data_IF_348200864383
#
_entry.id   IF_348200864383
#
_cell.length_a   1.000
_cell.length_b   1.000
_cell.length_c   1.000
_cell.angle_alpha   90.00
_cell.angle_beta   90.00
_cell.angle_gamma   90.00
#
_symmetry.space_group_name_H-M   'P 1'
#
loop_
_entity.id
_entity.type
_entity.pdbx_description
1 polymer ?
#
# COMPACT_ATOMS: atom_id res chain seq x y z
N UNK A 1 -4.49 3.36 8.03
CA UNK A 1 -3.70 2.96 8.75
C UNK A 1 -4.06 2.28 10.11
N UNK A 2 -3.40 1.43 10.05
CA UNK A 2 -3.56 0.02 11.04
C UNK A 2 -3.00 0.96 12.38
N UNK A 3 -3.54 0.71 13.36
CA UNK A 3 -2.87 0.93 14.94
C UNK A 3 -3.02 -0.18 15.35
N UNK A 4 -1.68 -0.14 16.93
CA UNK A 4 -1.59 -1.01 17.15
C UNK A 4 -2.52 -2.23 17.96
N UNK A 5 -3.36 -1.04 18.01
CA UNK A 5 -4.64 -2.26 19.02
C UNK A 5 -4.88 -3.25 17.94
N UNK A 6 -5.24 -2.69 16.43
CA UNK A 6 -5.59 -3.67 15.45
C UNK A 6 -4.82 -4.65 15.25
N UNK A 7 -3.36 -4.29 15.56
CA UNK A 7 -2.25 -5.48 15.43
C UNK A 7 -1.99 -6.32 16.10
N UNK A 8 -2.44 -6.04 17.63
CA UNK A 8 -2.78 -6.82 18.37
C UNK A 8 -3.99 -8.04 18.14
N UNK A 9 -4.66 -7.07 17.71
CA UNK A 9 -6.70 -7.78 17.44
C UNK A 9 -5.76 -9.01 16.35
N UNK A 10 -5.29 -8.54 15.23
CA UNK A 10 -4.81 -9.13 13.99
C UNK A 10 -3.69 -10.65 14.80
N UNK A 11 -3.46 -10.11 15.24
CA UNK A 11 -2.41 -11.27 15.89
C UNK A 11 -2.85 -12.26 16.92
N UNK A 12 -3.80 -11.67 17.75
CA UNK A 12 -4.25 -13.19 18.34
C UNK A 12 -5.15 -13.63 17.57
N UNK A 13 -5.57 -13.10 16.08
CA UNK A 13 -6.29 -13.78 15.01
C UNK A 13 -5.67 -14.93 14.09
N UNK A 14 -4.39 -14.30 14.32
CA UNK A 14 -3.01 -14.99 13.58
C UNK A 14 -2.63 -16.64 13.74
N UNK A 15 -1.93 -15.98 15.19
CA UNK A 15 -0.94 -16.46 16.27
C UNK A 15 0.09 -16.25 16.10
N UNK A 16 0.92 -16.22 17.03
CA UNK A 16 2.22 -15.57 17.21
C UNK A 16 3.17 -16.31 16.39
N UNK A 17 3.28 -17.83 16.59
CA UNK A 17 3.90 -18.56 16.04
C UNK A 17 4.25 -18.18 14.48
N UNK A 18 3.72 -17.68 13.88
CA UNK A 18 3.32 -17.56 12.29
C UNK A 18 3.94 -15.80 11.84
N UNK A 19 4.11 -14.78 12.90
CA UNK A 19 4.58 -13.85 12.97
C UNK A 19 6.03 -13.77 13.49
N UNK A 20 6.78 -12.83 12.35
CA UNK A 20 7.89 -12.84 12.61
C UNK A 20 8.59 -11.04 12.24
N UNK A 21 9.38 -10.84 13.51
CA UNK A 21 10.06 -9.67 13.26
C UNK A 21 11.62 -10.07 13.21
N UNK A 22 11.71 -8.89 11.93
CA UNK A 22 13.28 -9.24 11.29
C UNK A 22 14.09 -7.90 11.03
N UNK A 23 14.88 -7.67 11.87
CA UNK A 23 15.65 -6.60 12.27
C UNK A 23 16.80 -6.52 10.68
N UNK A 24 16.81 -5.23 10.12
CA UNK A 24 17.65 -4.95 9.38
C UNK A 24 18.77 -5.82 9.41
N UNK A 25 19.60 -5.49 10.37
CA UNK A 25 20.92 -6.25 10.67
C UNK A 25 21.28 -7.92 10.39
N UNK A 26 19.57 -8.77 10.50
CA UNK A 26 20.12 -9.80 10.25
C UNK A 26 19.30 -10.17 8.93
N UNK A 27 18.59 -9.17 8.05
CA UNK A 27 18.36 -9.69 6.83
C UNK A 27 20.09 -10.14 6.06
N UNK A 28 19.76 -11.26 5.54
CA UNK A 28 20.94 -11.82 4.96
C UNK A 28 21.91 -10.81 3.47
N UNK A 29 22.71 -11.11 3.76
CA UNK A 29 23.26 -10.13 2.24
C UNK A 29 22.90 -11.01 0.69
N UNK A 30 22.67 -12.14 1.25
CA UNK A 30 22.17 -12.83 -0.64
C UNK A 30 20.67 -12.59 -0.82
N UNK A 31 20.59 -11.93 -2.06
CA UNK A 31 19.66 -11.72 -2.88
C UNK A 31 19.24 -12.91 -3.86
N UNK A 32 18.16 -13.37 -4.02
CA UNK A 32 17.49 -13.73 -5.46
C UNK A 32 17.59 -12.96 -6.40
N UNK A 33 17.96 -12.77 -7.14
CA UNK A 33 18.46 -11.54 -8.40
C UNK A 33 16.68 -12.40 -9.49
N UNK A 34 15.97 -13.52 -9.01
CA UNK A 34 15.16 -13.85 -9.78
C UNK A 34 13.49 -13.20 -9.69
N UNK A 35 13.77 -13.10 -7.98
CA UNK A 35 12.62 -12.63 -7.69
C UNK A 35 11.99 -11.49 -8.60
N UNK A 36 10.64 -11.32 -9.20
CA UNK A 36 10.34 -10.47 -10.24
C UNK A 36 9.18 -9.63 -9.43
N UNK A 37 9.23 -8.39 -8.96
CA UNK A 37 8.09 -7.80 -8.12
C UNK A 37 7.15 -6.89 -9.06
N UNK A 38 5.64 -7.21 -9.12
CA UNK A 38 5.15 -6.69 -10.07
C UNK A 38 4.77 -5.38 -8.83
N UNK A 39 4.62 -4.41 -9.23
CA UNK A 39 4.61 -3.20 -8.71
C UNK A 39 3.63 -2.34 -9.18
N UNK A 40 2.41 -2.23 -7.91
CA UNK A 40 0.67 -1.94 -8.73
C UNK A 40 0.18 -0.73 -7.93
N UNK A 41 -0.13 0.22 -8.66
CA UNK A 41 -0.22 1.57 -8.71
C UNK A 41 -1.96 1.96 -9.01
N UNK A 42 -2.57 2.53 -8.00
CA UNK A 42 -3.81 3.69 -8.82
C UNK A 42 -3.07 4.98 -8.93
N UNK A 43 -3.98 5.84 -10.06
CA UNK A 43 -3.77 7.03 -9.96
C UNK A 43 -5.33 7.80 -10.32
N UNK A 44 -5.33 8.71 -10.26
CA UNK A 44 -6.98 9.63 -10.35
C UNK A 44 -6.37 11.26 -10.68
N UNK A 45 -7.45 11.90 -11.11
CA UNK A 45 -7.29 13.46 -11.27
C UNK A 45 -7.65 13.84 -9.74
N UNK A 46 -6.55 14.52 -9.09
CA UNK A 46 -6.39 15.17 -7.72
C UNK A 46 -7.19 16.28 -7.61
N UNK A 47 -7.60 16.96 -8.73
CA UNK A 47 -8.53 18.44 -9.01
C UNK A 47 -9.95 17.58 -8.85
N UNK A 48 -10.55 16.38 -9.55
CA UNK A 48 -11.69 15.54 -9.97
C UNK A 48 -12.57 15.46 -9.03
N UNK A 49 -14.07 15.56 -8.38
CA UNK A 49 -14.46 15.10 -7.33
C UNK A 49 -14.64 15.59 -5.99
N UNK A 50 -15.52 15.40 -5.14
CA UNK A 50 -16.08 15.64 -4.46
C UNK A 50 -15.17 15.60 -3.23
N UNK A 51 -14.04 14.55 -3.34
CA UNK A 51 -13.07 14.85 -1.70
C UNK A 51 -11.91 15.08 -1.70
N UNK A 52 -11.37 16.24 -3.13
CA UNK A 52 -10.11 16.79 -3.22
C UNK A 52 -10.19 18.01 -2.44
N UNK A 53 -11.20 18.94 -2.05
CA UNK A 53 -11.69 20.57 -1.52
C UNK A 53 -9.92 20.77 -0.56
N UNK A 54 -9.81 19.05 0.19
CA UNK A 54 -8.25 19.55 1.01
C UNK A 54 -7.01 18.87 1.22
N UNK A 55 -6.63 19.32 -0.21
CA UNK A 55 -5.48 18.84 -0.99
C UNK A 55 -5.09 20.19 -0.68
N UNK A 56 -3.28 20.53 -0.77
CA UNK A 56 -2.58 21.57 -1.04
C UNK A 56 -2.95 22.35 -2.82
N UNK A 57 -3.15 23.75 -2.53
CA UNK A 57 -3.66 23.80 -4.60
C UNK A 57 -2.39 23.39 -5.08
N UNK A 58 -1.30 23.74 -4.59
CA UNK A 58 0.19 23.23 -5.71
C UNK A 58 0.46 21.65 -5.97
N UNK A 59 -0.25 20.54 -5.48
CA UNK A 59 -0.35 19.42 -5.78
C UNK A 59 -1.33 18.86 -7.00
N UNK A 60 -0.24 18.69 -8.15
CA UNK A 60 -1.19 18.00 -9.32
C UNK A 60 -0.51 16.76 -9.70
N UNK A 61 -1.32 16.36 -10.41
CA UNK A 61 -1.65 14.20 -10.59
C UNK A 61 -0.26 14.13 -11.14
N UNK A 62 0.59 14.61 -11.97
CA UNK A 62 1.29 14.57 -12.71
C UNK A 62 2.58 15.04 -11.61
N UNK A 63 2.68 16.24 -11.07
CA UNK A 63 3.73 15.90 -9.93
C UNK A 63 3.92 15.15 -9.19
N UNK A 64 3.01 14.89 -8.25
CA UNK A 64 2.74 13.62 -6.95
C UNK A 64 3.25 12.36 -7.55
N UNK A 65 2.75 12.33 -9.10
CA UNK A 65 3.52 10.31 -9.78
C UNK A 65 4.87 11.00 -10.15
N UNK A 66 5.09 11.91 -10.87
CA UNK A 66 7.02 12.13 -11.07
C UNK A 66 7.32 11.67 -9.85
N UNK A 67 7.10 11.82 -8.67
CA UNK A 67 7.90 11.94 -7.56
C UNK A 67 7.73 10.31 -6.74
N UNK A 68 6.67 9.65 -7.13
CA UNK A 68 6.19 8.27 -7.24
C UNK A 68 7.27 7.48 -7.75
N UNK A 69 7.27 7.66 -9.47
CA UNK A 69 7.95 7.14 -9.95
C UNK A 69 9.45 7.40 -9.81
N UNK A 70 9.67 8.60 -10.07
CA UNK A 70 11.58 8.82 -9.48
C UNK A 70 12.27 7.78 -8.23
N UNK A 71 10.94 7.82 -6.81
CA UNK A 71 11.69 6.98 -5.91
C UNK A 71 11.87 5.45 -6.31
N UNK A 72 10.69 4.66 -7.43
CA UNK A 72 10.84 3.60 -7.76
C UNK A 72 12.13 3.32 -8.76
N UNK A 73 12.30 4.22 -9.64
CA UNK A 73 13.44 4.31 -10.52
C UNK A 73 14.88 4.19 -9.73
N UNK A 74 14.91 5.10 -8.76
CA UNK A 74 16.10 4.31 -7.50
C UNK A 74 16.02 3.64 -6.69
N UNK A 75 15.25 2.46 -6.95
CA UNK A 75 15.35 1.13 -6.29
C UNK A 75 16.58 0.64 -6.97
N UNK A 76 17.49 0.24 -5.37
CA UNK A 76 18.80 -0.85 -5.77
C UNK A 76 18.43 -2.01 -6.55
N UNK A 77 17.10 -2.29 -5.78
CA UNK A 77 16.69 -3.82 -6.83
C UNK A 77 16.15 -3.54 -8.27
N UNK A 78 16.85 -4.13 -8.71
CA UNK A 78 16.25 -3.92 -10.42
C UNK A 78 14.72 -4.49 -11.17
N UNK A 79 14.66 -6.12 -10.50
CA UNK A 79 13.96 -6.78 -11.38
C UNK A 79 12.62 -6.40 -10.72
N UNK A 80 11.73 -5.43 -11.28
CA UNK A 80 10.37 -5.21 -11.10
C UNK A 80 9.55 -4.81 -12.68
N UNK A 81 8.37 -4.22 -12.23
CA UNK A 81 7.86 -3.41 -12.94
C UNK A 81 6.49 -2.84 -12.59
N UNK A 82 6.13 -1.68 -13.31
CA UNK A 82 5.55 -1.27 -13.08
C UNK A 82 3.96 -1.09 -13.71
N UNK A 83 2.93 -1.48 -12.83
CA UNK A 83 1.47 -1.47 -13.74
C UNK A 83 0.79 -0.39 -12.85
N UNK A 84 0.45 0.53 -13.55
CA UNK A 84 0.09 1.64 -13.34
C UNK A 84 -1.29 2.03 -13.96
N UNK A 85 -2.75 2.20 -13.29
CA UNK A 85 -4.08 2.11 -13.76
C UNK A 85 -4.36 3.28 -12.69
N UNK A 86 -4.97 4.27 -14.03
CA UNK A 86 -5.85 5.65 -13.62
C UNK A 86 -7.59 5.45 -13.64
N UNK A 87 -7.56 5.41 -12.35
CA UNK A 87 -8.91 5.42 -12.11
C UNK A 87 -10.09 6.46 -13.23
N UNK A 88 -9.96 6.60 -14.14
CA UNK A 88 -10.68 7.09 -15.34
C UNK A 88 -10.08 8.94 -14.80
N UNK A 89 -8.78 9.07 -15.59
CA UNK A 89 -7.93 10.35 -15.28
C UNK A 89 -9.11 11.72 -16.14
N UNK A 90 -9.13 12.52 -15.87
CA UNK A 90 -10.43 13.70 -16.21
C UNK A 90 -9.40 14.93 -17.04
N UNK A 91 -7.93 14.48 -16.35
CA UNK A 91 -7.04 16.14 -16.66
C UNK A 91 -6.35 15.64 -18.26
N UNK A 92 -5.16 16.29 -18.54
CA UNK A 92 -4.70 15.93 -19.86
C UNK A 92 -3.64 14.89 -19.40
N UNK A 93 -4.62 13.26 -20.17
CA UNK A 93 -3.74 12.05 -20.08
C UNK A 93 -2.26 12.04 -20.75
N UNK A 94 -2.12 13.17 -22.03
CA UNK A 94 -0.92 13.60 -22.41
C UNK A 94 0.41 13.78 -21.45
N UNK A 95 -0.07 14.63 -20.26
CA UNK A 95 0.82 15.16 -19.27
C UNK A 95 1.08 13.73 -18.36
N UNK A 96 0.09 12.97 -18.23
CA UNK A 96 0.43 11.62 -17.21
C UNK A 96 1.27 11.28 -18.24
N UNK A 97 0.80 10.30 -19.46
CA UNK A 97 1.94 9.55 -20.62
C UNK A 97 3.13 10.33 -20.96
N UNK A 98 3.44 11.62 -20.76
CA UNK A 98 5.22 12.22 -20.71
C UNK A 98 5.74 12.07 -19.78
N UNK A 99 5.06 12.29 -18.51
CA UNK A 99 5.20 11.96 -16.95
C UNK A 99 6.11 10.45 -17.05
N UNK A 100 5.27 9.17 -17.54
CA UNK A 100 5.60 8.13 -17.26
C UNK A 100 7.10 7.56 -17.96
N UNK A 101 6.80 8.41 -19.78
CA UNK A 101 7.72 8.37 -20.44
C UNK A 101 9.43 8.75 -20.25
N UNK A 102 9.42 10.18 -19.74
CA UNK A 102 10.51 10.91 -19.03
C UNK A 102 11.11 10.09 -18.27
N UNK A 103 10.61 9.27 -17.54
CA UNK A 103 10.68 8.97 -15.99
C UNK A 103 11.68 7.21 -16.15
N UNK A 104 10.27 6.62 -16.62
CA UNK A 104 10.61 5.13 -16.60
C UNK A 104 10.69 4.27 -17.69
N UNK A 105 11.53 3.52 -18.34
CA UNK A 105 11.56 2.91 -19.24
C UNK A 105 10.46 2.10 -19.88
N UNK A 106 9.99 2.02 -21.02
CA UNK A 106 9.11 1.62 -21.52
C UNK A 106 8.41 0.14 -21.52
N UNK A 107 9.34 -0.55 -21.66
CA UNK A 107 9.24 -1.81 -21.11
C UNK A 107 9.36 -2.38 -19.64
N UNK A 108 9.44 -1.26 -18.60
CA UNK A 108 9.44 -1.59 -17.25
C UNK A 108 8.19 -1.12 -16.21
N UNK A 109 7.16 -0.19 -17.63
CA UNK A 109 5.75 -0.11 -17.04
C UNK A 109 4.55 -0.46 -18.09
N UNK A 110 3.35 -0.93 -17.64
CA UNK A 110 2.28 -1.19 -18.37
C UNK A 110 1.27 0.11 -17.66
N UNK A 111 0.65 0.82 -18.74
CA UNK A 111 -0.34 2.16 -18.48
C UNK A 111 -1.27 2.00 -19.11
N UNK A 112 -2.63 1.91 -17.82
CA UNK A 112 -3.90 1.68 -18.64
C UNK A 112 -4.66 2.96 -17.95
N UNK A 113 -5.70 3.90 -18.93
CA UNK A 113 -6.43 4.74 -18.31
C UNK A 113 -8.11 4.26 -18.49
N UNK A 114 -8.80 4.16 -17.42
CA UNK A 114 -10.07 4.02 -17.50
C UNK A 114 -10.99 4.40 -18.16
N UNK A 115 -11.87 3.69 -18.47
CA UNK A 115 -13.35 4.63 -19.16
C UNK A 115 -13.81 4.90 -18.61
N UNK A 116 -14.41 4.40 -17.12
CA UNK A 116 -15.32 4.97 -16.20
C UNK A 116 -14.25 4.96 -15.25
N UNK A 117 -14.66 5.78 -14.12
CA UNK A 117 -14.24 5.43 -12.47
C UNK A 117 -15.08 4.42 -12.06
N UNK A 118 -14.47 3.19 -10.65
CA UNK A 118 -14.77 2.17 -10.43
C UNK A 118 -15.68 2.92 -9.49
N UNK A 119 -15.23 3.10 -8.48
CA UNK A 119 -16.07 4.04 -7.05
C UNK A 119 -16.50 5.06 -6.90
N UNK A 120 -15.28 5.88 -7.54
CA UNK A 120 -16.01 7.44 -7.54
C UNK A 120 -17.07 7.98 -7.93
N UNK A 121 -17.60 7.52 -9.55
CA UNK A 121 -19.09 8.07 -9.67
C UNK A 121 -20.29 6.61 -9.63
N UNK A 122 -20.15 6.02 -8.44
CA UNK A 122 -21.24 4.97 -7.95
C UNK A 122 -21.90 6.33 -6.81
N UNK A 123 -23.24 6.34 -7.54
CA UNK A 123 -24.18 7.50 -6.98
C UNK A 123 -25.25 6.62 -5.11
N UNK A 124 -24.66 5.26 -5.64
CA UNK A 124 -25.75 4.47 -4.38
C UNK A 124 -24.48 4.27 -3.16
N UNK A 125 -23.67 4.73 -2.93
CA UNK A 125 -22.81 4.46 -1.97
C UNK A 125 -22.63 6.22 -1.00
N UNK A 126 -22.24 6.07 -0.05
CA UNK A 126 -21.84 7.25 0.52
C UNK A 126 -20.31 8.03 0.18
N UNK A 127 -20.53 9.45 0.84
CA UNK A 127 -19.05 9.86 0.47
C UNK A 127 -18.08 8.92 1.20
N UNK A 128 -18.78 8.55 2.43
CA UNK A 128 -17.31 7.96 3.23
C UNK A 128 -17.11 6.37 2.67
N UNK A 129 -17.77 5.63 2.04
CA UNK A 129 -18.24 4.56 1.83
C UNK A 129 -17.07 4.36 0.44
N UNK A 130 -17.41 5.57 -0.19
CA UNK A 130 -16.59 5.66 -1.88
C UNK A 130 -14.73 6.14 -0.99
N UNK A 131 -14.76 6.87 -0.26
CA UNK A 131 -13.33 7.63 0.07
C UNK A 131 -12.92 6.40 0.85
N UNK A 132 -12.94 5.28 1.68
CA UNK A 132 -13.17 4.14 1.96
C UNK A 132 -12.21 3.20 0.89
N UNK A 133 -12.75 3.09 -0.16
CA UNK A 133 -12.61 2.11 -1.39
C UNK A 133 -12.25 2.36 -2.86
N UNK A 134 -11.89 4.21 -3.06
CA UNK A 134 -11.65 4.48 -3.67
C UNK A 134 -10.47 3.98 -4.25
N UNK A 135 -10.71 3.91 -6.02
CA UNK A 135 -9.23 2.87 -6.53
C UNK A 135 -9.06 1.67 -6.19
N UNK A 136 -10.02 0.86 -6.05
CA UNK A 136 -10.35 -0.53 -6.01
C UNK A 136 -10.15 -1.25 -7.03
N UNK A 137 -11.03 -0.74 -7.95
CA UNK A 137 -11.34 -1.17 -9.48
C UNK A 137 -10.42 -1.11 -10.00
N UNK A 138 -9.18 0.53 -10.45
CA UNK A 138 -8.10 0.79 -10.62
C UNK A 138 -6.83 -0.19 -10.36
N UNK A 139 -6.65 -0.55 -8.93
CA UNK A 139 -5.61 -1.80 -8.19
C UNK A 139 -6.03 -2.98 -8.86
N UNK A 140 -7.29 -3.48 -9.06
CA UNK A 140 -7.50 -4.92 -9.43
C UNK A 140 -6.65 -5.16 -11.50
N UNK A 141 -7.31 -3.25 -12.05
CA UNK A 141 -7.05 -3.89 -13.05
C UNK A 141 -5.02 -3.89 -13.14
N UNK A 142 -4.77 -3.30 -12.42
CA UNK A 142 -3.44 -3.28 -12.01
C UNK A 142 -2.77 -4.80 -11.36
N UNK A 143 -3.83 -5.14 -10.73
CA UNK A 143 -3.03 -7.03 -10.44
C UNK A 143 -3.60 -7.64 -11.46
N UNK A 144 -4.41 -7.98 -12.35
CA UNK A 144 -4.66 -8.42 -13.35
C UNK A 144 -3.69 -7.92 -14.97
N UNK A 145 -3.06 -7.01 -14.85
CA UNK A 145 -2.01 -7.19 -15.95
C UNK A 145 -0.49 -7.65 -15.10
N UNK A 146 -0.40 -6.77 -13.73
CA UNK A 146 1.02 -8.01 -13.21
C UNK A 146 0.90 -9.33 -12.87
N UNK A 147 -0.53 -10.28 -13.30
CA UNK A 147 -0.45 -11.26 -13.13
C UNK A 147 -0.38 -11.96 -14.20
N UNK A 148 -0.80 -11.19 -15.44
CA UNK A 148 -0.96 -11.88 -17.09
C UNK A 148 0.54 -11.55 -17.22
N UNK A 149 1.87 -10.89 -16.79
CA UNK A 149 3.15 -11.18 -16.85
C UNK A 149 3.84 -11.85 -15.98
N UNK A 150 2.91 -12.54 -14.89
CA UNK A 150 4.02 -14.02 -14.22
C UNK A 150 4.54 -13.01 -13.39
N UNK A 151 4.26 -11.61 -12.60
CA UNK A 151 4.82 -11.33 -11.18
C UNK A 151 4.64 -12.64 -10.50
N UNK A 152 6.00 -12.70 -9.46
CA UNK A 152 5.63 -13.84 -8.59
C UNK A 152 5.42 -12.78 -7.41
N UNK A 153 5.83 -12.04 -6.87
CA UNK A 153 5.72 -11.21 -6.16
C UNK A 153 5.02 -9.29 -6.27
N UNK A 154 3.92 -9.09 -5.45
CA UNK A 154 3.35 -7.45 -5.73
C UNK A 154 3.56 -6.91 -4.19
N UNK A 155 4.17 -5.72 -5.01
CA UNK A 155 4.62 -4.35 -3.78
C UNK A 155 3.15 -3.31 -4.49
N UNK A 156 2.54 -2.84 -3.76
CA UNK A 156 2.00 -1.52 -3.64
C UNK A 156 2.73 -0.38 -3.02
N UNK A 157 2.71 0.84 -4.28
CA UNK A 157 2.60 2.28 -3.73
C UNK A 157 1.42 3.02 -4.36
N UNK A 158 0.70 3.65 -3.21
CA UNK A 158 0.47 5.24 -3.94
C UNK A 158 0.98 6.33 -4.75
N UNK A 159 0.20 6.86 -5.75
CA UNK A 159 0.90 7.26 -6.59
C UNK A 159 1.50 8.82 -6.17
N UNK A 160 0.94 8.97 -5.07
CA UNK A 160 1.37 10.48 -3.55
C UNK A 160 2.50 9.98 -2.71
N UNK A 161 2.78 8.65 -2.94
CA UNK A 161 3.89 8.09 -2.00
C UNK A 161 5.24 7.93 -2.42
N UNK A 162 6.40 7.93 -1.94
CA UNK A 162 7.74 7.28 -2.31
C UNK A 162 8.29 6.97 -1.08
N UNK A 163 9.28 6.19 -2.09
CA UNK A 163 9.86 4.93 -1.25
C UNK A 163 11.50 5.11 -1.25
N UNK A 164 12.02 4.74 0.33
CA UNK A 164 13.57 4.58 -0.17
C UNK A 164 14.52 4.14 -1.39
N UNK A 165 15.48 3.67 -1.73
CA UNK A 165 16.16 3.49 -2.47
C UNK A 165 16.19 2.02 -2.37
N UNK A 166 16.70 1.69 -1.15
CA UNK A 166 16.40 0.32 -0.56
C UNK A 166 14.86 -0.57 -0.39
N UNK A 167 14.01 -0.19 -0.32
CA UNK A 167 12.55 -0.92 -0.17
C UNK A 167 12.38 -2.01 -0.55
N UNK A 168 12.84 -1.99 -2.21
CA UNK A 168 12.59 -3.38 -2.91
C UNK A 168 13.72 -5.10 -2.67
N UNK A 169 15.19 -3.92 -2.44
CA UNK A 169 16.25 -4.69 -1.86
C UNK A 169 15.62 -5.44 -0.45
N UNK A 170 15.18 -4.54 0.37
CA UNK A 170 14.44 -4.99 1.72
C UNK A 170 13.62 -6.47 1.88
N UNK A 171 12.83 -6.10 0.78
CA UNK A 171 11.80 -6.95 0.65
C UNK A 171 12.39 -8.06 -0.18
N UNK A 172 13.63 -8.29 -1.40
CA UNK A 172 14.16 -9.28 -1.87
C UNK A 172 15.11 -10.15 -1.05
N UNK A 173 15.28 -9.77 -0.32
CA UNK A 173 16.37 -10.28 0.88
C UNK A 173 15.33 -10.92 1.94
N UNK A 174 14.56 -10.34 2.45
CA UNK A 174 13.42 -11.22 3.08
C UNK A 174 12.87 -12.44 2.39
N UNK A 175 12.28 -12.40 1.02
CA UNK A 175 11.95 -13.87 0.63
C UNK A 175 12.86 -14.33 0.16
N UNK A 176 14.09 -13.98 -0.03
CA UNK A 176 15.14 -14.93 -0.18
C UNK A 176 15.57 -15.83 0.71
N UNK A 177 15.71 -15.33 2.05
CA UNK A 177 15.83 -15.77 3.52
C UNK A 177 14.85 -16.51 3.85
N UNK A 178 13.24 -16.38 3.72
CA UNK A 178 12.26 -16.93 3.94
C UNK A 178 11.31 -17.19 2.70
N UNK A 179 11.77 -18.64 2.21
CA UNK A 179 10.90 -19.46 1.59
C UNK A 179 9.61 -19.27 1.37
N UNK A 180 9.07 -19.58 2.51
CA UNK A 180 7.70 -19.62 3.06
C UNK A 180 6.94 -18.58 3.15
N UNK A 181 7.91 -17.24 2.92
CA UNK A 181 7.26 -15.87 3.58
C UNK A 181 5.83 -15.51 2.59
N UNK A 182 4.93 -14.84 2.73
CA UNK A 182 3.75 -14.88 1.97
C UNK A 182 3.30 -13.43 1.89
N UNK A 183 3.39 -12.95 2.64
CA UNK A 183 3.61 -11.30 3.31
C UNK A 183 4.05 -10.98 4.16
N UNK A 184 5.06 -9.67 3.65
CA UNK A 184 5.99 -8.87 3.92
C UNK A 184 5.97 -7.38 4.04
N UNK A 185 5.86 -6.33 4.85
CA UNK A 185 6.13 -5.09 5.09
C UNK A 185 6.88 -4.74 5.90
N UNK A 186 7.11 -3.55 5.45
CA UNK A 186 8.38 -2.36 6.19
C UNK A 186 7.78 -0.77 6.49
N UNK A 187 8.13 -0.58 7.57
CA UNK A 187 7.97 0.69 8.29
C UNK A 187 7.54 1.83 7.54
N UNK A 188 6.97 2.73 7.47
CA UNK A 188 6.09 3.97 6.73
C UNK A 188 6.59 5.49 7.73
N UNK A 189 6.92 5.92 7.36
CA UNK A 189 6.86 7.50 8.22
C UNK A 189 6.09 8.30 7.39
N UNK A 190 5.15 9.05 8.17
CA UNK A 190 4.49 9.80 8.33
C UNK A 190 4.35 11.20 8.92
N UNK A 191 4.18 12.80 8.22
CA UNK A 191 4.22 13.70 8.91
C UNK A 191 3.37 14.47 9.18
N UNK A 192 3.11 14.89 10.27
CA UNK A 192 1.94 14.76 10.91
C UNK A 192 1.93 16.01 10.62
N UNK A 193 0.60 17.22 10.16
CA UNK A 193 -0.11 18.01 9.79
C UNK A 193 -0.53 19.02 11.04
N UNK A 194 -0.47 19.97 10.85
CA UNK A 194 -1.23 20.79 12.10
C UNK A 194 -2.64 20.88 12.33
N UNK A 195 -2.91 20.65 11.38
CA UNK A 195 -4.32 20.50 11.26
C UNK A 195 -5.40 19.08 12.23
N UNK A 196 -4.12 18.50 12.53
CA UNK A 196 -4.72 17.15 12.67
C UNK A 196 -4.18 17.39 15.00
N UNK A 197 -3.69 18.74 15.21
CA UNK A 197 -3.82 18.88 16.47
C UNK A 197 -4.70 19.52 17.08
N UNK A 198 -5.60 20.28 16.81
CA UNK A 198 -6.47 20.84 16.90
C UNK A 198 -7.79 20.12 17.53
N UNK A 199 -7.87 18.69 16.84
CA UNK A 199 -8.94 17.37 17.21
C UNK A 199 -8.11 16.94 17.92
N UNK A 200 -7.96 16.56 19.15
CA UNK A 200 -7.55 16.20 20.78
C UNK A 200 -7.73 14.72 19.89
N UNK A 201 -7.30 13.95 19.22
CA UNK A 201 -6.68 12.58 19.14
C UNK A 201 -5.53 12.71 19.31
N UNK A 202 -4.81 12.35 20.24
CA UNK A 202 -3.41 12.27 20.65
C UNK A 202 -2.52 11.29 19.61
N UNK A 203 -2.33 12.28 18.84
CA UNK A 203 -1.27 11.82 17.82
C UNK A 203 -0.05 12.56 18.63
N UNK A 204 0.95 11.52 19.48
CA UNK A 204 2.12 12.09 20.10
C UNK A 204 3.19 12.31 18.98
N UNK A 205 3.83 13.80 18.88
CA UNK A 205 4.50 13.98 18.04
C UNK A 205 5.89 12.98 17.99
N UNK A 206 5.62 12.28 16.87
CA UNK A 206 6.82 10.98 16.63
C UNK A 206 7.95 11.86 17.25
N UNK A 207 8.31 11.05 18.20
CA UNK A 207 9.82 11.60 18.49
C UNK A 207 10.03 9.94 17.63
N UNK A 208 12.11 10.27 17.35
CA UNK A 208 12.50 9.39 16.72
C UNK A 208 12.49 7.90 17.64
N UNK A 209 11.56 6.93 17.45
CA UNK A 209 11.76 5.65 18.37
C UNK A 209 12.70 4.98 17.53
N UNK A 210 13.82 5.16 17.90
CA UNK A 210 14.71 3.95 18.66
C UNK A 210 13.87 2.87 19.22
N UNK A 211 13.49 1.85 18.63
CA UNK A 211 12.75 0.96 18.98
C UNK A 211 13.59 0.23 19.89
N UNK A 212 13.66 0.25 21.06
CA UNK A 212 14.03 -0.69 21.80
C UNK A 212 12.59 -2.32 22.04
N UNK A 213 13.31 -2.90 21.28
CA UNK A 213 12.67 -4.23 20.92
C UNK A 213 11.81 -5.06 22.40
N UNK A 214 12.01 -4.62 23.43
CA UNK A 214 11.72 -4.79 24.36
C UNK A 214 10.53 -4.10 25.33
N UNK A 215 10.22 -2.91 24.89
CA UNK A 215 9.18 -1.76 25.02
C UNK A 215 8.32 -2.29 23.82
N UNK A 216 6.99 -3.12 24.09
CA UNK A 216 5.76 -3.99 23.63
C UNK A 216 5.15 -2.90 23.04
N UNK A 217 5.51 -1.33 22.15
CA UNK A 217 4.73 -0.50 21.60
C UNK A 217 5.10 -0.48 19.99
N UNK A 218 4.89 -1.67 19.26
CA UNK A 218 5.07 -1.63 17.80
C UNK A 218 3.46 -0.91 17.46
N UNK A 219 3.36 0.51 17.47
CA UNK A 219 3.15 1.54 16.56
C UNK A 219 2.26 1.05 15.63
N UNK A 220 0.88 0.87 15.38
CA UNK A 220 0.65 0.22 14.05
C UNK A 220 -0.10 1.64 12.69
N UNK A 221 0.65 2.51 13.28
CA UNK A 221 0.52 3.61 13.09
C UNK A 221 1.84 3.90 11.85
N UNK A 222 2.82 3.26 11.58
CA UNK A 222 3.86 3.06 11.02
C UNK A 222 3.97 2.07 9.55
N UNK A 223 2.85 1.10 9.23
CA UNK A 223 2.85 0.72 8.09
C UNK A 223 1.53 1.46 7.31
N UNK A 224 1.93 1.66 6.00
CA UNK A 224 0.94 1.54 4.95
C UNK A 224 0.71 0.92 3.86
N UNK A 225 -0.20 1.25 2.89
CA UNK A 225 -0.22 0.33 1.77
C UNK A 225 0.97 0.51 0.87
N UNK A 226 1.84 1.20 0.50
CA UNK A 226 3.49 1.63 0.24
C UNK A 226 4.24 1.38 0.88
N UNK A 227 3.63 0.12 1.65
CA UNK A 227 5.18 -0.58 2.45
C UNK A 227 4.91 -2.28 2.32
N UNK A 228 3.88 -2.18 1.76
CA UNK A 228 3.71 -3.89 1.65
C UNK A 228 3.62 -5.02 0.69
N UNK A 229 4.45 -5.84 1.04
CA UNK A 229 4.51 -6.92 -0.56
C UNK A 229 3.73 -8.01 -0.34
N UNK A 230 2.93 -9.23 -0.75
CA UNK A 230 2.89 -10.31 -0.79
C UNK A 230 3.07 -11.05 -2.20
N UNK A 231 3.08 -12.54 -1.89
CA UNK A 231 3.26 -13.66 -2.88
C UNK A 231 1.69 -14.23 -3.31
N UNK A 232 1.10 -13.80 -4.35
CA UNK A 232 0.14 -14.56 -5.24
C UNK A 232 0.13 -15.91 -5.15
N UNK A 233 1.18 -17.06 -5.36
CA UNK A 233 1.16 -17.96 -4.85
C UNK A 233 0.79 -18.92 -3.36
N UNK A 234 0.74 -17.86 -2.94
CA UNK A 234 0.87 -18.18 -0.70
C UNK A 234 -0.48 -17.43 -1.15
N UNK A 235 -1.26 -16.46 -1.57
CA UNK A 235 -2.43 -15.68 -0.88
C UNK A 235 -3.17 -15.81 -2.07
N UNK A 236 -3.23 -16.49 -2.80
CA UNK A 236 -4.38 -16.70 -3.65
C UNK A 236 -4.96 -15.57 -4.70
N UNK A 237 -5.58 -15.47 -5.38
CA UNK A 237 -5.71 -14.26 -6.26
C UNK A 237 -6.46 -13.40 -5.68
N UNK A 238 -6.43 -12.73 -4.43
CA UNK A 238 -7.05 -11.59 -3.74
C UNK A 238 -7.31 -10.27 -4.75
N UNK A 239 -8.01 -9.66 -4.15
CA UNK A 239 -8.72 -8.46 -5.12
C UNK A 239 -9.19 -7.51 -3.81
N UNK A 240 -9.19 -6.41 -4.48
CA UNK A 240 -9.21 -5.10 -3.89
C UNK A 240 -10.99 -5.16 -3.50
N UNK A 241 -12.03 -4.66 -2.83
CA UNK A 241 -13.32 -5.43 -2.57
C UNK A 241 -13.93 -3.84 -2.57
N UNK A 242 -14.99 -3.55 -3.47
CA UNK A 242 -15.88 -2.18 -3.11
C UNK A 242 -16.65 -2.72 -1.82
N UNK A 243 -17.73 -1.58 -1.50
CA UNK A 243 -18.68 -1.49 -0.46
C UNK A 243 -19.78 -2.61 -0.39
N UNK A 244 -19.95 -3.17 -1.73
CA UNK A 244 -20.92 -4.04 -1.94
C UNK A 244 -20.74 -5.57 -2.13
N UNK A 245 -19.08 -5.94 -2.49
CA UNK A 245 -18.25 -7.06 -2.13
C UNK A 245 -17.96 -7.39 -0.73
N UNK A 246 -18.02 -6.47 0.31
CA UNK A 246 -17.32 -6.19 1.38
C UNK A 246 -18.05 -6.87 2.36
N UNK A 247 -19.67 -6.11 2.20
CA UNK A 247 -20.62 -5.91 3.00
C UNK A 247 -21.26 -7.32 2.73
N UNK A 248 -20.68 -8.09 2.49
CA UNK A 248 -21.56 -10.01 1.68
C UNK A 248 -20.54 -10.74 2.56
N UNK A 249 -19.09 -10.39 3.26
CA UNK A 249 -18.13 -11.58 3.42
C UNK A 249 -17.46 -10.87 4.69
N UNK A 250 -17.69 -9.86 5.33
CA UNK A 250 -16.50 -9.20 6.53
C UNK A 250 -17.40 -9.65 7.78
N UNK A 251 -16.54 -10.76 8.26
CA UNK A 251 -16.60 -10.80 9.95
C UNK A 251 -16.79 -9.49 10.56
N UNK A 252 -17.53 -9.08 11.52
CA UNK A 252 -17.53 -7.89 12.04
C UNK A 252 -16.07 -8.04 13.08
N UNK A 253 -15.09 -7.80 12.58
CA UNK A 253 -14.12 -7.88 13.44
C UNK A 253 -13.97 -6.83 14.99
N UNK A 254 -14.57 -7.81 16.35
CA UNK A 254 -14.64 -6.41 17.48
C UNK A 254 -13.33 -5.90 17.67
N UNK A 255 -13.29 -4.54 17.47
CA UNK A 255 -12.30 -3.21 17.29
C UNK A 255 -12.25 -2.79 16.48
N UNK A 256 -12.14 -3.44 14.97
CA UNK A 256 -11.91 -2.56 13.94
C UNK A 256 -12.02 -1.57 13.87
N UNK A 257 -11.36 -0.56 13.32
CA UNK A 257 -11.97 1.03 12.60
C UNK A 257 -13.56 1.01 12.23
N UNK A 258 -14.59 1.32 12.88
CA UNK A 258 -15.76 1.46 12.43
C UNK A 258 -16.20 2.15 11.25
N UNK A 259 -15.92 1.20 10.36
CA UNK A 259 -16.18 1.47 8.93
C UNK A 259 -17.68 2.17 8.98
N UNK A 260 -17.49 2.78 7.79
CA UNK A 260 -19.31 3.49 7.42
C UNK A 260 -20.26 2.23 6.88
N UNK A 261 -20.56 2.30 7.54
CA UNK A 261 -21.95 1.12 7.54
C UNK A 261 -21.08 -0.71 7.03
N UNK A 262 -20.04 -0.79 8.13
CA UNK A 262 -19.63 -1.97 8.77
C UNK A 262 -18.12 -2.45 7.08
N UNK A 263 -18.17 -1.32 6.34
CA UNK A 263 -17.03 -1.31 4.98
C UNK A 263 -15.92 -0.93 5.76
N UNK A 264 -14.47 -1.46 5.55
CA UNK A 264 -13.47 -1.42 5.90
C UNK A 264 -12.70 -0.56 4.82
N UNK A 265 -11.54 0.39 5.54
CA UNK A 265 -10.59 1.16 4.56
C UNK A 265 -10.30 -0.53 3.53
N UNK A 266 -9.99 -0.02 2.67
CA UNK A 266 -9.64 -0.88 1.08
C UNK A 266 -8.28 -1.53 1.69
N UNK A 267 -7.43 -0.88 1.98
CA UNK A 267 -5.87 -1.40 2.80
C UNK A 267 -6.36 -2.37 3.89
N UNK A 268 -7.12 -1.83 4.77
CA UNK A 268 -7.34 -2.61 6.12
C UNK A 268 -8.03 -4.36 5.30
N UNK A 269 -9.18 -4.01 4.70
CA UNK A 269 -9.91 -5.63 4.16
C UNK A 269 -8.88 -6.34 3.28
N UNK A 270 -7.85 -5.32 2.39
CA UNK A 270 -6.96 -6.53 1.91
C UNK A 270 -5.75 -6.81 2.80
N UNK A 271 -5.27 -6.56 3.44
CA UNK A 271 -4.28 -6.77 4.21
C UNK A 271 -5.08 -8.11 5.59
N UNK A 272 -5.98 -8.05 5.91
CA UNK A 272 -6.86 -8.86 6.62
C UNK A 272 -7.05 -10.56 5.61
N UNK A 273 -7.40 -10.42 4.73
CA UNK A 273 -7.53 -11.51 3.79
C UNK A 273 -6.27 -12.02 3.15
N UNK A 274 -5.38 -11.03 2.91
CA UNK A 274 -3.89 -11.72 2.77
C UNK A 274 -3.29 -12.78 4.23
N UNK A 275 -3.20 -11.80 5.24
CA UNK A 275 -3.09 -12.50 6.38
C UNK A 275 -3.36 -13.84 6.53
N UNK A 276 -5.05 -13.47 6.37
CA UNK A 276 -5.54 -15.25 6.56
C UNK A 276 -5.56 -16.30 5.92
N UNK A 277 -5.25 -15.84 4.64
CA UNK A 277 -4.97 -16.68 3.47
C UNK A 277 -3.15 -17.07 3.94
N UNK A 278 -2.33 -16.48 4.03
CA UNK A 278 -0.80 -16.82 4.45
C UNK A 278 -0.90 -17.88 5.88
N UNK A 279 -2.02 -17.70 6.89
CA UNK A 279 -1.49 -18.31 7.92
C UNK A 279 -3.06 -19.67 7.92
N UNK A 280 -4.00 -19.96 6.57
CA UNK A 280 -4.79 -20.86 6.10
C UNK A 280 -4.04 -21.81 5.26
N UNK A 281 -2.78 -21.59 5.08
CA UNK A 281 -1.77 -22.20 4.59
C UNK A 281 -0.90 -22.54 5.23
N UNK A 282 -0.53 -22.59 6.47
CA UNK A 282 0.54 -22.98 7.46
C UNK A 282 1.85 -22.12 6.97
N UNK A 283 2.04 -20.48 6.17
CA UNK A 283 2.97 -19.51 6.03
C UNK A 283 3.08 -18.43 6.75
N UNK A 284 4.24 -17.95 6.42
CA UNK A 284 4.76 -16.65 7.36
C UNK A 284 4.37 -15.02 6.99
N UNK A 285 4.26 -14.83 7.78
CA UNK A 285 4.32 -13.23 7.31
C UNK A 285 5.88 -12.05 8.20
N UNK A 286 6.02 -11.15 7.55
CA UNK A 286 7.29 -10.61 7.75
C UNK A 286 7.11 -8.99 8.13
N UNK A 287 7.45 -8.51 9.36
CA UNK A 287 7.65 -6.92 9.62
C UNK A 287 8.81 -6.75 9.56
N UNK A 288 9.50 -6.30 9.02
CA UNK A 288 10.78 -4.96 9.05
C UNK A 288 10.68 -3.79 9.52
N UNK A 289 11.17 -3.51 10.36
CA UNK A 289 11.00 -2.23 11.30
C UNK A 289 12.03 -1.20 11.07
N UNK A 290 12.03 -1.17 9.36
CA UNK A 290 13.02 -0.38 8.64
C UNK A 290 11.81 1.05 7.92
N UNK A 291 12.09 2.24 8.18
CA UNK A 291 11.54 3.20 6.82
C UNK A 291 12.00 3.13 5.70
N UNK A 292 11.02 2.81 5.14
CA UNK A 292 11.08 2.56 3.88
C UNK A 292 10.35 3.16 2.40
N UNK A 293 9.29 3.67 3.40
CA UNK A 293 8.13 4.03 2.82
C UNK A 293 7.65 5.34 3.37
N UNK A 294 7.13 6.26 2.25
CA UNK A 294 7.34 7.87 3.40
C UNK A 294 5.75 7.82 3.04
N UNK A 295 4.94 8.29 3.48
CA UNK A 295 3.42 8.75 2.80
C UNK A 295 3.22 10.47 2.95
N UNK A 296 3.02 10.87 1.87
CA UNK A 296 2.60 12.42 1.26
C UNK A 296 1.45 12.78 2.08
N UNK A 297 1.37 14.30 2.98
CA UNK A 297 0.47 14.51 3.91
C UNK A 297 -0.45 14.87 2.75
N UNK A 298 -1.97 15.90 3.71
CA UNK A 298 -2.35 16.66 2.42
C UNK A 298 -1.52 17.69 1.96
N UNK A 299 -0.94 18.67 2.91
CA UNK A 299 -0.15 19.92 2.98
C UNK A 299 1.59 19.17 1.42
N UNK A 300 1.53 18.19 1.22
CA UNK A 300 2.09 17.86 0.23
C UNK A 300 3.83 17.82 0.47
N UNK A 301 3.68 17.17 2.11
CA UNK A 301 5.42 17.34 2.49
C UNK A 301 5.20 15.73 3.22
N UNK A 302 6.51 15.35 3.15
CA UNK A 302 6.90 13.78 3.83
C UNK A 302 7.37 13.66 5.18
#
# INVERSE_FOLDING_TARGET
MINFEDFKLLESYIGEENFHILLEKNLSSDINNDIKFGIVMATHDMNAGRANKARAKHMTTPGVLADALNSIKKQKYKNWKIYLTADKYEGDEGEIKKVIEDIIPKDQIQYKNRTTAGERDNKKWSTKQIRFTAGSAALNDSLDMAKKDGCDYIVRIDHDDKWAPNHLECLAKAYTQFPDLGFCFTRSKKKVTAYNTSKKIFMQPQKEYDMDLNNKGYGANDTSHSATSWRPSITGDLRYRNPDKQRNTAPKLKGAPSGADGILPVDWDMFKRIMMNVKDKGKNYMYIPKVTSFYRNREGKF
#
